data_IF_096105740354
#
_entry.id   IF_096105740354
#
_cell.length_a   1.000
_cell.length_b   1.000
_cell.length_c   1.000
_cell.angle_alpha   90.00
_cell.angle_beta   90.00
_cell.angle_gamma   90.00
#
_symmetry.space_group_name_H-M   'P 1'
#
loop_
_entity.id
_entity.type
_entity.pdbx_description
1 polymer ?
#
# COMPACT_ATOMS: atom_id res chain seq x y z
N UNK A 1 4.53 22.37 20.98
CA UNK A 1 3.67 21.25 20.55
C UNK A 1 2.38 20.81 21.10
N UNK A 2 2.68 19.96 22.10
CA UNK A 2 2.19 19.24 23.02
C UNK A 2 2.26 19.91 23.73
N UNK A 3 2.32 20.80 24.56
CA UNK A 3 3.34 21.87 25.32
C UNK A 3 1.70 23.20 25.23
N UNK A 4 1.50 23.57 24.15
CA UNK A 4 1.10 24.78 23.83
C UNK A 4 -0.40 24.54 23.03
N UNK A 5 -0.71 23.15 22.91
CA UNK A 5 -1.86 22.94 22.12
C UNK A 5 -3.16 21.95 23.28
N UNK A 6 -2.25 21.57 24.14
CA UNK A 6 -2.81 20.62 25.11
C UNK A 6 -3.47 18.90 24.92
N UNK A 7 -4.28 18.29 25.45
CA UNK A 7 -4.78 16.85 25.12
C UNK A 7 -5.81 16.97 23.78
N UNK A 8 -5.19 16.33 22.68
CA UNK A 8 -6.16 16.42 21.69
C UNK A 8 -5.82 14.84 21.33
N UNK A 9 -7.02 14.52 20.41
CA UNK A 9 -6.79 13.26 20.01
C UNK A 9 -6.12 12.82 18.72
N UNK A 10 -5.59 11.75 18.14
CA UNK A 10 -4.92 11.37 16.74
C UNK A 10 -5.04 12.15 15.77
N UNK A 11 -6.72 12.53 15.50
CA UNK A 11 -7.07 12.59 14.37
C UNK A 11 -6.47 14.37 14.25
N UNK A 12 -6.97 14.86 15.30
CA UNK A 12 -6.53 16.27 15.43
C UNK A 12 -5.23 16.62 15.13
N UNK A 13 -4.62 15.93 15.64
CA UNK A 13 -3.09 15.70 15.76
C UNK A 13 -2.52 15.44 14.06
N UNK A 14 -2.87 14.72 13.50
CA UNK A 14 -2.96 14.51 11.93
C UNK A 14 -3.54 15.73 10.82
N UNK A 15 -4.50 16.24 11.52
CA UNK A 15 -5.10 17.38 11.17
C UNK A 15 -4.45 18.60 11.24
N UNK A 16 -3.98 19.08 12.29
CA UNK A 16 -3.36 20.22 12.75
C UNK A 16 -1.62 20.33 11.74
N UNK A 17 -1.24 18.74 12.00
CA UNK A 17 0.29 18.98 11.05
C UNK A 17 -0.23 18.90 9.69
N UNK A 18 -1.17 18.51 9.02
CA UNK A 18 -1.49 18.44 7.69
C UNK A 18 -1.62 19.97 7.23
N UNK A 19 -2.50 20.91 8.04
CA UNK A 19 -3.37 21.95 7.80
C UNK A 19 -1.74 23.19 8.12
N UNK A 20 -0.75 22.90 9.01
CA UNK A 20 0.51 23.37 8.96
C UNK A 20 1.65 23.21 7.92
N UNK A 21 1.84 22.05 7.75
CA UNK A 21 2.90 21.48 7.14
C UNK A 21 2.58 20.85 5.50
N UNK A 22 1.24 20.96 5.21
CA UNK A 22 0.73 20.29 3.81
C UNK A 22 1.01 21.42 3.06
N UNK A 23 2.08 21.75 2.56
CA UNK A 23 1.89 22.62 1.00
C UNK A 23 2.16 22.13 -0.01
N UNK A 24 1.72 22.61 -1.12
CA UNK A 24 1.75 21.60 -2.36
C UNK A 24 2.90 21.33 -2.53
N UNK A 25 3.72 21.17 -2.06
CA UNK A 25 5.48 20.17 -2.41
C UNK A 25 5.21 19.21 -1.45
N UNK A 26 4.58 19.27 -0.05
CA UNK A 26 3.82 18.09 0.38
C UNK A 26 3.33 17.17 -0.39
N UNK A 27 2.32 17.71 -0.39
CA UNK A 27 1.13 16.81 -1.15
C UNK A 27 1.78 16.00 -2.78
N UNK A 28 2.24 17.03 -3.30
CA UNK A 28 3.38 16.25 -4.24
C UNK A 28 4.52 15.09 -4.13
N UNK A 29 4.81 14.93 -3.08
CA UNK A 29 6.10 14.37 -2.53
C UNK A 29 5.15 13.11 -1.93
N UNK A 30 3.87 13.23 -1.37
CA UNK A 30 3.34 11.73 -0.82
C UNK A 30 2.26 11.25 -1.72
N UNK A 31 1.92 12.01 -3.06
CA UNK A 31 0.84 11.61 -4.14
C UNK A 31 2.19 10.63 -4.92
N UNK A 32 3.45 11.39 -5.46
CA UNK A 32 4.22 10.30 -5.67
C UNK A 32 5.00 9.32 -5.05
N UNK A 33 4.78 9.36 -3.59
CA UNK A 33 5.23 8.35 -3.19
C UNK A 33 4.74 6.99 -3.00
N UNK A 34 2.68 7.75 -3.20
CA UNK A 34 2.14 6.33 -3.47
C UNK A 34 2.34 5.83 -4.99
N UNK A 35 2.17 6.60 -5.73
CA UNK A 35 2.23 6.11 -7.35
C UNK A 35 3.28 5.34 -7.62
N UNK A 36 4.62 5.48 -7.35
CA UNK A 36 5.71 5.17 -7.51
C UNK A 36 6.13 3.73 -6.16
N UNK A 37 4.96 3.45 -5.75
CA UNK A 37 4.94 2.26 -4.86
C UNK A 37 4.39 0.99 -5.07
N UNK A 38 4.91 0.74 -6.05
CA UNK A 38 4.51 -0.79 -6.46
C UNK A 38 4.61 -1.83 -5.46
N UNK A 39 3.73 -2.52 -5.46
CA UNK A 39 3.77 -4.06 -4.75
C UNK A 39 5.02 -4.98 -5.20
N UNK A 40 6.14 -5.67 -4.65
CA UNK A 40 7.07 -6.53 -4.85
C UNK A 40 6.88 -7.67 -3.84
N UNK A 41 6.63 -8.82 -4.67
CA UNK A 41 5.87 -9.97 -3.29
C UNK A 41 7.20 -10.55 -3.12
N UNK A 42 8.47 -10.39 -3.57
CA UNK A 42 9.73 -11.20 -2.71
C UNK A 42 9.90 -9.82 -2.19
N UNK A 43 10.08 -8.50 -1.83
CA UNK A 43 10.72 -7.90 -0.45
C UNK A 43 9.47 -7.33 0.44
N UNK A 44 8.10 -7.15 -0.08
CA UNK A 44 7.03 -6.87 0.97
C UNK A 44 6.39 -7.50 1.61
N UNK A 45 6.25 -7.49 3.16
CA UNK A 45 5.53 -8.28 3.94
C UNK A 45 4.01 -7.68 3.59
N UNK A 46 2.93 -8.13 2.79
CA UNK A 46 2.22 -7.72 2.38
C UNK A 46 0.84 -6.53 3.87
N UNK A 47 1.20 -7.72 4.81
CA UNK A 47 0.20 -6.85 6.13
C UNK A 47 1.03 -5.47 6.50
N UNK A 48 2.18 -5.35 6.18
CA UNK A 48 3.12 -4.23 6.61
C UNK A 48 3.13 -2.87 5.25
N UNK A 49 2.79 -3.39 4.27
CA UNK A 49 2.66 -2.89 2.97
C UNK A 49 1.67 -2.07 2.44
N UNK A 50 0.78 -2.97 2.87
CA UNK A 50 -0.88 -2.35 2.81
C UNK A 50 -1.03 -1.24 4.03
N UNK A 51 -0.64 -1.23 5.19
CA UNK A 51 -0.76 -0.76 5.96
C UNK A 51 -0.15 0.81 5.68
N UNK A 52 0.94 0.77 5.51
CA UNK A 52 1.75 1.79 4.81
C UNK A 52 1.06 2.53 3.72
N UNK A 53 0.78 1.87 2.63
CA UNK A 53 -0.29 2.36 1.12
C UNK A 53 -1.22 2.74 2.20
N UNK A 54 -2.43 2.53 3.35
CA UNK A 54 -3.77 2.96 3.64
C UNK A 54 -3.39 3.98 4.37
N UNK A 55 -1.85 4.33 5.31
CA UNK A 55 -1.76 5.28 6.25
C UNK A 55 -1.49 6.71 4.86
N UNK A 56 -0.93 6.54 3.78
CA UNK A 56 -0.76 7.43 3.26
C UNK A 56 -1.83 7.77 2.25
N UNK A 57 -2.66 7.05 2.05
CA UNK A 57 -3.65 7.44 1.29
C UNK A 57 -4.50 8.39 2.66
N UNK A 58 -4.99 7.80 3.67
CA UNK A 58 -5.48 8.46 4.44
C UNK A 58 -5.16 9.61 4.88
N UNK A 59 -4.00 10.34 4.38
CA UNK A 59 -3.25 11.46 5.06
C UNK A 59 -3.35 12.20 3.62
N UNK A 60 -3.79 11.67 2.20
CA UNK A 60 -3.90 12.52 1.11
C UNK A 60 -5.66 12.78 0.59
N UNK A 61 -6.28 12.19 1.46
CA UNK A 61 -7.56 12.07 1.60
C UNK A 61 -8.27 11.65 2.60
N UNK A 62 -8.43 12.19 3.82
CA UNK A 62 -8.88 11.90 4.86
C UNK A 62 -10.48 11.64 4.66
N UNK A 63 -10.72 11.52 3.76
CA UNK A 63 -12.62 11.69 3.44
C UNK A 63 -12.83 10.20 2.77
N UNK A 64 -11.63 9.63 2.17
CA UNK A 64 -12.08 8.43 1.22
C UNK A 64 -12.64 7.20 2.13
N UNK A 65 -13.26 6.40 1.90
CA UNK A 65 -14.18 5.00 2.21
C UNK A 65 -12.77 4.06 2.18
N UNK A 66 -13.07 3.46 3.01
CA UNK A 66 -12.18 1.89 3.14
C UNK A 66 -12.19 1.38 1.94
N UNK A 67 -13.54 1.08 1.24
CA UNK A 67 -13.89 0.19 -0.13
C UNK A 67 -13.18 0.64 -1.02
N UNK A 68 -12.73 1.84 -1.37
CA UNK A 68 -12.28 3.31 -1.90
C UNK A 68 -10.76 2.97 -1.68
N UNK A 69 -10.22 3.15 -0.74
CA UNK A 69 -8.90 2.79 -0.31
C UNK A 69 -8.59 1.32 -0.04
N UNK A 70 -8.99 0.58 -0.40
CA UNK A 70 -8.62 -0.99 -0.67
C UNK A 70 -8.36 -1.02 -2.20
N UNK A 71 -9.46 -0.33 -2.82
CA UNK A 71 -9.42 -0.94 -4.23
C UNK A 71 -8.07 0.42 -4.75
N UNK A 72 -7.87 1.28 -4.35
CA UNK A 72 -6.74 2.15 -5.33
C UNK A 72 -5.39 1.61 -4.44
N UNK A 73 -5.77 0.92 -3.42
CA UNK A 73 -3.81 0.25 -3.02
C UNK A 73 -3.81 -1.21 -4.19
N UNK A 74 -5.14 -2.07 -4.40
CA UNK A 74 -5.26 -3.33 -5.03
C UNK A 74 -4.99 -2.71 -6.82
N UNK A 75 -4.74 -1.58 -7.09
CA UNK A 75 -4.31 -0.96 -8.56
C UNK A 75 -2.84 -1.18 -8.20
N UNK A 76 -2.21 -0.45 -7.07
CA UNK A 76 -1.01 -1.06 -7.14
C UNK A 76 -0.17 -1.97 -6.86
N UNK A 77 -0.45 -3.26 -7.12
CA UNK A 77 -0.19 -4.47 -6.73
C UNK A 77 0.04 -4.93 -8.14
N UNK A 78 -0.77 -4.19 -9.74
CA UNK A 78 -0.54 -4.55 -10.86
C UNK A 78 -0.91 -5.76 -11.05
N UNK A 79 -0.73 -6.16 -12.71
CA UNK A 79 -0.81 -7.22 -13.67
C UNK A 79 -1.29 -8.64 -12.87
N UNK A 80 -0.59 -9.43 -12.89
CA UNK A 80 -1.28 -10.64 -12.13
C UNK A 80 -1.62 -10.77 -10.62
N UNK A 81 -0.76 -10.01 -9.90
CA UNK A 81 -1.02 -10.30 -8.41
C UNK A 81 -2.81 -9.09 -8.58
N UNK A 82 -2.55 -8.35 -9.15
CA UNK A 82 -4.03 -7.50 -8.84
C UNK A 82 -4.93 -8.52 -9.60
N UNK A 83 -4.93 -9.31 -10.18
CA UNK A 83 -5.76 -10.11 -11.19
C UNK A 83 -6.16 -11.17 -9.94
N UNK A 84 -4.86 -11.85 -10.14
CA UNK A 84 -5.46 -12.87 -8.81
C UNK A 84 -6.10 -12.08 -7.29
N UNK A 85 -5.93 -11.34 -6.96
CA UNK A 85 -6.60 -10.67 -5.69
C UNK A 85 -7.81 -10.16 -5.71
N UNK A 86 -8.11 -9.84 -7.46
CA UNK A 86 -9.59 -9.24 -7.34
C UNK A 86 -10.38 -10.70 -7.28
N UNK A 87 -9.68 -11.81 -8.07
CA UNK A 87 -10.53 -13.07 -7.89
C UNK A 87 -10.83 -13.76 -6.68
N UNK A 88 -10.00 -13.59 -5.55
CA UNK A 88 -9.55 -14.00 -4.46
C UNK A 88 -11.21 -13.54 -3.59
N UNK A 89 -10.63 -11.82 -3.74
CA UNK A 89 -11.98 -10.63 -2.76
C UNK A 89 -13.22 -10.49 -3.35
N UNK A 90 -14.18 -11.14 -3.84
CA UNK A 90 -15.23 -10.41 -4.20
C UNK A 90 -16.25 -9.35 -3.05
N UNK A 91 -16.67 -8.24 -3.43
CA UNK A 91 -16.94 -7.36 -2.48
C UNK A 91 -18.73 -7.67 -2.34
N UNK A 92 -18.93 -7.43 -0.89
CA UNK A 92 -17.93 -6.88 0.00
C UNK A 92 -16.79 -7.26 0.42
N UNK A 93 -15.92 -7.00 0.03
CA UNK A 93 -14.14 -7.55 1.07
C UNK A 93 -13.64 -6.74 1.89
N UNK A 94 -13.29 -6.80 3.08
CA UNK A 94 -12.41 -6.43 4.39
C UNK A 94 -10.94 -6.13 4.13
N UNK A 95 -10.66 -5.04 4.52
CA UNK A 95 -9.47 -4.69 4.59
C UNK A 95 -8.60 -5.92 4.97
N UNK A 96 -8.94 -7.07 5.52
CA UNK A 96 -7.96 -7.93 6.34
C UNK A 96 -8.08 -9.32 5.49
N UNK A 97 -9.23 -9.14 4.74
CA UNK A 97 -9.60 -10.07 3.80
C UNK A 97 -8.82 -9.85 2.58
N UNK A 98 -8.38 -8.59 2.33
CA UNK A 98 -7.54 -8.83 0.72
C UNK A 98 -5.94 -8.81 1.13
N UNK A 99 -5.98 -8.59 2.88
CA UNK A 99 -4.13 -8.98 3.37
C UNK A 99 -4.10 -10.75 3.40
N UNK A 100 -4.78 -10.79 4.16
CA UNK A 100 -4.79 -12.70 3.87
C UNK A 100 -4.74 -13.22 2.51
N UNK A 101 -5.72 -12.50 1.82
CA UNK A 101 -5.35 -13.19 -0.24
C UNK A 101 -4.28 -12.98 -0.40
N UNK A 102 -3.62 -11.62 -0.26
CA UNK A 102 -2.27 -11.31 -0.69
C UNK A 102 -1.05 -11.96 -0.14
N UNK A 103 -1.01 -12.42 1.36
CA UNK A 103 -0.47 -13.40 2.11
C UNK A 103 -0.76 -15.16 1.06
N UNK A 104 -1.50 -15.09 1.14
CA UNK A 104 -2.09 -16.75 0.52
C UNK A 104 -1.36 -16.47 -1.12
N UNK A 105 -1.33 -15.82 -1.71
CA UNK A 105 -1.14 -15.93 -3.07
C UNK A 105 0.53 -15.82 -3.12
N UNK A 106 0.82 -14.74 -2.48
CA UNK A 106 2.64 -14.74 -1.78
C UNK A 106 3.15 -15.59 -1.61
N UNK A 107 2.44 -16.51 -0.77
CA UNK A 107 3.27 -17.68 -0.09
C UNK A 107 2.86 -19.04 -1.03
N UNK A 108 1.54 -18.97 -1.50
CA UNK A 108 1.18 -20.18 -2.18
C UNK A 108 1.69 -20.20 -3.58
N UNK A 109 2.12 -19.02 -4.60
CA UNK A 109 2.11 -18.87 -5.46
C UNK A 109 3.42 -18.29 -5.81
N UNK A 110 3.91 -18.52 -7.09
CA UNK A 110 4.98 -17.60 -7.59
C UNK A 110 4.35 -16.46 -8.52
N UNK A 111 3.44 -15.70 -8.64
CA UNK A 111 2.82 -15.30 -9.00
C UNK A 111 3.45 -13.41 -8.49
N UNK A 112 4.16 -12.91 -9.84
CA UNK A 112 4.62 -11.43 -9.35
C UNK A 112 6.04 -11.34 -8.67
N UNK A 113 7.01 -12.69 -8.81
CA UNK A 113 8.10 -12.60 -8.22
C UNK A 113 9.00 -12.65 -9.87
N UNK A 114 9.68 -12.23 -9.71
CA UNK A 114 11.05 -11.82 -10.60
C UNK A 114 11.71 -13.42 -10.93
N UNK A 115 11.58 -14.05 -11.97
CA UNK A 115 12.68 -15.59 -12.63
C UNK A 115 14.09 -14.76 -12.37
N UNK A 116 15.01 -15.16 -11.34
CA UNK A 116 16.21 -14.82 -11.37
C UNK A 116 16.58 -15.92 -12.00
N UNK A 117 17.22 -16.26 -13.24
CA UNK A 117 17.95 -16.84 -13.79
C UNK A 117 19.28 -17.35 -12.84
N UNK A 118 19.22 -18.60 -12.60
CA UNK A 118 20.05 -19.78 -12.15
C UNK A 118 21.43 -19.29 -12.44
N UNK A 119 22.56 -18.53 -11.53
CA UNK A 119 23.87 -18.74 -12.01
C UNK A 119 24.81 -19.78 -12.92
N UNK A 120 23.75 -20.39 -12.79
CA UNK A 120 24.20 -21.57 -13.71
C UNK A 120 24.60 -22.08 -15.14
N UNK A 121 23.42 -21.39 -15.88
CA UNK A 121 23.40 -21.09 -17.52
C UNK A 121 24.50 -19.97 -17.95
N UNK A 122 25.80 -19.58 -17.13
CA UNK A 122 26.91 -18.63 -17.87
C UNK A 122 27.79 -18.91 -18.34
N UNK A 123 27.75 -20.76 -18.44
CA UNK A 123 29.42 -21.12 -19.10
C UNK A 123 28.67 -22.41 -19.89
N UNK A 124 28.46 -21.62 -21.46
CA UNK A 124 28.57 -22.16 -23.05
C UNK A 124 28.21 -21.16 -23.59
N UNK A 125 29.40 -20.68 -24.19
CA UNK A 125 29.86 -19.90 -25.41
C UNK A 125 30.82 -19.46 -25.20
#
# INVERSE_FOLDING_TARGET
>A
MRIDHGKHDCSWWKSAVITKWANISWRYKMENAFENSISNPEKDKPLTWFFKKKDRLSALHPDISDTMMNMEILRKCGGELEHALKSRCVEPCSTEDYINAMEDIITTTRIGKTWTKSPMESKII
#
